data_IF_587632119061
#
_entry.id   IF_587632119061
#
_cell.length_a   1.000
_cell.length_b   1.000
_cell.length_c   1.000
_cell.angle_alpha   90.00
_cell.angle_beta   90.00
_cell.angle_gamma   90.00
#
_symmetry.space_group_name_H-M   'P 1'
#
loop_
_entity.id
_entity.type
_entity.pdbx_description
1 polymer ?
#
# COMPACT_ATOMS: atom_id res chain seq x y z
N UNK A 1 -0.97 16.16 2.99
CA UNK A 1 -2.17 16.40 3.82
C UNK A 1 -1.18 15.45 5.39
N UNK A 2 -1.20 13.88 4.81
CA UNK A 2 -0.15 12.97 6.09
C UNK A 2 0.81 13.52 6.72
N UNK A 3 1.77 13.55 5.81
CA UNK A 3 3.39 14.19 6.68
C UNK A 3 3.18 15.64 6.92
N UNK A 4 2.37 16.41 7.02
CA UNK A 4 2.05 17.81 7.49
C UNK A 4 1.35 17.43 9.49
N UNK A 5 1.00 16.64 9.33
CA UNK A 5 0.19 16.07 10.76
C UNK A 5 1.38 14.81 11.31
N UNK A 6 2.27 13.91 10.70
CA UNK A 6 3.09 12.72 10.87
C UNK A 6 4.33 12.96 9.89
N UNK A 7 5.27 13.92 10.27
CA UNK A 7 6.29 13.87 9.06
C UNK A 7 7.17 12.98 9.06
N UNK A 8 7.66 11.52 9.82
CA UNK A 8 8.49 10.69 9.31
C UNK A 8 7.49 9.70 8.81
N UNK A 9 6.54 9.62 8.15
CA UNK A 9 5.93 9.01 7.70
C UNK A 9 6.29 8.27 6.55
N UNK A 10 6.49 7.38 6.03
CA UNK A 10 7.00 6.48 4.73
C UNK A 10 5.19 5.64 4.24
N UNK A 11 5.85 5.90 2.77
CA UNK A 11 4.97 4.79 1.79
C UNK A 11 5.51 4.38 1.32
N UNK A 12 5.39 2.67 1.65
CA UNK A 12 5.95 1.36 0.62
C UNK A 12 4.79 1.30 -0.70
N UNK A 13 5.58 0.94 -1.75
CA UNK A 13 5.14 0.59 -3.02
C UNK A 13 5.71 -0.20 -3.05
N UNK A 14 4.33 -1.88 -2.99
CA UNK A 14 5.49 -2.96 -3.11
C UNK A 14 4.47 -3.89 -4.26
N UNK A 15 5.62 -3.68 -5.07
CA UNK A 15 5.33 -4.68 -7.04
C UNK A 15 5.77 -3.26 -7.93
N UNK A 16 5.29 -3.77 -8.58
CA UNK A 16 5.77 -2.79 -9.97
C UNK A 16 4.44 -2.97 -11.22
N UNK A 17 4.69 -2.26 -12.29
CA UNK A 17 3.53 -2.17 -13.04
C UNK A 17 4.17 -0.90 -13.95
N UNK A 18 2.87 -1.03 -15.32
CA UNK A 18 2.88 0.17 -16.29
C UNK A 18 2.72 1.78 -15.74
N UNK A 19 2.18 1.87 -14.55
CA UNK A 19 2.20 3.05 -13.70
C UNK A 19 3.89 3.88 -13.19
N UNK A 20 4.87 2.77 -12.82
CA UNK A 20 5.75 2.98 -12.10
C UNK A 20 6.14 4.23 -12.61
N UNK A 21 6.76 4.51 -13.79
CA UNK A 21 8.02 5.75 -13.83
C UNK A 21 6.36 7.27 -13.86
N UNK A 22 5.29 7.13 -13.67
CA UNK A 22 4.20 8.09 -13.70
C UNK A 22 3.93 8.55 -12.34
N UNK A 23 3.94 7.13 -11.26
CA UNK A 23 3.87 7.95 -10.01
C UNK A 23 5.06 8.02 -9.02
N UNK A 24 6.40 7.55 -10.07
CA UNK A 24 7.94 8.30 -9.39
C UNK A 24 7.73 10.01 -10.07
N UNK A 25 7.21 10.08 -10.96
CA UNK A 25 7.06 11.61 -11.21
C UNK A 25 6.37 12.80 -10.68
N UNK A 26 5.15 11.67 -10.16
CA UNK A 26 4.13 12.10 -9.15
C UNK A 26 4.83 12.48 -8.14
N UNK A 27 5.18 12.33 -7.17
CA UNK A 27 6.17 11.42 -6.13
C UNK A 27 6.98 12.99 -5.68
N UNK A 28 7.58 13.20 -6.78
CA UNK A 28 9.42 14.38 -7.15
C UNK A 28 7.76 15.31 -6.95
N UNK A 29 6.87 15.53 -8.05
CA UNK A 29 5.86 16.78 -8.36
C UNK A 29 5.43 17.34 -6.65
N UNK A 30 4.94 16.31 -6.28
CA UNK A 30 4.15 16.75 -4.33
C UNK A 30 5.48 16.63 -3.75
N UNK A 31 6.36 16.26 -4.17
CA UNK A 31 7.86 16.95 -3.11
C UNK A 31 7.65 15.73 -1.45
N UNK A 32 7.22 14.85 -2.38
CA UNK A 32 7.26 13.16 -1.13
C UNK A 32 8.36 12.83 -1.56
N UNK A 33 8.49 12.22 -2.51
CA UNK A 33 9.62 11.42 -3.28
C UNK A 33 10.21 11.06 -2.11
N UNK A 34 11.40 12.25 -1.47
CA UNK A 34 11.76 11.01 -0.38
C UNK A 34 11.38 10.59 0.84
N UNK A 35 10.17 10.15 0.81
CA UNK A 35 9.31 9.27 1.85
C UNK A 35 8.31 7.87 0.86
N UNK A 36 8.53 7.96 -0.49
CA UNK A 36 8.17 6.98 -1.42
C UNK A 36 8.91 6.14 -1.78
N UNK A 37 8.81 4.73 -0.99
CA UNK A 37 9.76 3.75 -1.71
C UNK A 37 8.93 2.29 -2.38
N UNK A 38 9.77 2.58 -3.81
CA UNK A 38 9.23 1.43 -4.94
C UNK A 38 10.01 0.33 -5.08
N UNK A 39 9.68 -0.66 -4.06
CA UNK A 39 10.64 -1.84 -4.15
C UNK A 39 10.62 -2.99 -5.59
N UNK A 40 9.53 -2.04 -5.98
CA UNK A 40 9.62 -3.13 -7.05
C UNK A 40 9.04 -4.94 -6.88
N UNK A 41 8.95 -6.05 -7.70
CA UNK A 41 8.39 -6.89 -7.33
C UNK A 41 9.46 -7.73 -6.69
N UNK A 42 8.76 -8.46 -5.43
CA UNK A 42 9.75 -8.46 -4.23
C UNK A 42 9.00 -10.35 -4.12
N UNK A 43 9.81 -11.15 -3.34
CA UNK A 43 9.28 -12.68 -2.60
C UNK A 43 8.07 -12.13 -2.10
N UNK A 44 7.62 -13.55 -2.20
CA UNK A 44 5.99 -13.71 -1.01
C UNK A 44 6.70 -13.58 0.63
N UNK A 45 7.93 -13.74 1.04
CA UNK A 45 8.29 -13.40 2.24
C UNK A 45 8.91 -12.05 2.88
N UNK A 46 9.23 -11.54 1.42
CA UNK A 46 9.46 -10.17 1.73
C UNK A 46 8.53 -9.25 1.98
N UNK A 47 7.23 -9.83 1.23
CA UNK A 47 6.03 -9.20 0.82
C UNK A 47 5.29 -9.17 2.41
N UNK A 48 5.33 -10.40 3.28
CA UNK A 48 4.55 -10.42 4.56
C UNK A 48 5.75 -9.74 5.50
N UNK A 49 6.91 -9.78 5.43
CA UNK A 49 7.93 -8.95 5.90
C UNK A 49 7.63 -7.39 5.82
N UNK A 50 7.39 -6.90 4.94
CA UNK A 50 6.64 -5.86 4.80
C UNK A 50 5.68 -5.04 5.21
N UNK A 51 4.28 -5.87 5.31
CA UNK A 51 3.05 -5.94 5.61
C UNK A 51 3.78 -6.15 7.23
N UNK A 52 4.23 -6.78 7.69
CA UNK A 52 4.16 -6.96 9.55
C UNK A 52 5.06 -5.65 10.22
N UNK A 53 6.04 -5.55 9.31
CA UNK A 53 6.76 -3.74 9.39
C UNK A 53 6.15 -2.19 9.09
N UNK A 54 4.85 -2.95 8.80
CA UNK A 54 3.94 -1.58 8.55
C UNK A 54 2.56 -1.42 9.28
N UNK A 55 2.50 0.08 9.71
CA UNK A 55 1.67 0.27 10.58
C UNK A 55 0.04 0.69 9.92
N UNK A 56 0.10 0.80 8.85
CA UNK A 56 -1.48 0.82 8.41
C UNK A 56 -1.44 0.13 6.84
N UNK A 57 -2.00 -0.93 6.33
CA UNK A 57 -2.28 -0.89 4.84
C UNK A 57 -3.05 -0.32 3.84
N UNK A 58 -3.28 -0.03 3.03
CA UNK A 58 -3.73 0.67 1.86
C UNK A 58 -4.20 0.30 0.61
N UNK A 59 -5.61 0.13 0.51
CA UNK A 59 -5.85 -0.41 -0.86
C UNK A 59 -6.64 0.26 -1.96
N UNK A 60 -6.39 1.09 -2.49
CA UNK A 60 -7.22 1.97 -3.59
C UNK A 60 -7.79 1.41 -4.83
N UNK A 61 -7.92 0.04 -4.76
CA UNK A 61 -8.02 -0.83 -5.73
C UNK A 61 -9.76 -0.46 -6.24
N UNK A 62 -10.11 -0.14 -7.13
CA UNK A 62 -11.41 0.62 -7.92
C UNK A 62 -12.42 -0.98 -7.92
N UNK A 63 -11.82 -1.92 -8.24
CA UNK A 63 -12.40 -3.74 -8.41
C UNK A 63 -11.34 -4.29 -7.95
N UNK A 64 -11.89 -5.62 -7.56
CA UNK A 64 -10.85 -6.67 -6.98
C UNK A 64 -11.88 -7.92 -6.97
N UNK A 65 -11.12 -8.83 -7.90
CA UNK A 65 -11.49 -10.05 -7.66
C UNK A 65 -11.72 -11.21 -6.69
N UNK A 66 -10.60 -11.29 -5.79
CA UNK A 66 -10.57 -11.80 -4.37
C UNK A 66 -9.83 -10.57 -3.48
N UNK A 67 -9.26 -9.96 -3.35
CA UNK A 67 -8.36 -9.34 -2.41
C UNK A 67 -7.28 -10.29 -1.83
N UNK A 68 -6.53 -10.84 -2.16
CA UNK A 68 -5.65 -11.64 -1.74
C UNK A 68 -4.78 -11.17 -0.28
N UNK A 69 -4.26 -10.30 -1.26
CA UNK A 69 -3.04 -9.02 -0.17
C UNK A 69 -3.89 -8.34 0.59
N UNK A 70 -4.70 -8.00 1.02
CA UNK A 70 -5.78 -7.42 2.04
C UNK A 70 -6.24 -8.84 3.08
N UNK A 71 -6.63 -9.60 2.82
CA UNK A 71 -6.22 -10.95 4.03
C UNK A 71 -5.12 -11.21 4.84
N UNK A 72 -4.00 -10.79 3.90
CA UNK A 72 -2.68 -11.26 4.02
C UNK A 72 -2.22 -9.75 5.42
N UNK A 73 -2.67 -8.83 4.92
CA UNK A 73 -2.44 -7.68 5.62
C UNK A 73 -3.39 -7.60 7.12
N UNK A 74 -4.63 -7.99 7.38
CA UNK A 74 -5.35 -8.05 8.26
C UNK A 74 -4.89 -9.51 9.17
N UNK A 75 -4.00 -10.80 8.67
CA UNK A 75 -3.26 -12.02 9.05
C UNK A 75 -2.04 -10.92 9.75
N UNK A 76 -1.76 -10.23 9.27
CA UNK A 76 -0.43 -9.36 10.01
C UNK A 76 -1.19 -8.12 11.15
N UNK A 77 -2.25 -8.44 11.33
CA UNK A 77 -3.14 -7.28 12.10
C UNK A 77 -2.86 -5.95 11.82
N UNK A 78 -2.66 -5.60 10.62
CA UNK A 78 -3.00 -4.27 9.96
C UNK A 78 -3.89 -3.68 9.75
N UNK A 79 -4.33 -2.53 10.35
CA UNK A 79 -5.39 -1.50 9.89
C UNK A 79 -5.46 -1.21 8.43
N UNK A 80 -6.99 -1.39 8.15
CA UNK A 80 -6.69 -1.30 6.90
C UNK A 80 -7.87 0.03 6.34
N UNK A 81 -7.18 0.71 4.84
CA UNK A 81 -7.98 1.71 4.36
C UNK A 81 -8.29 1.10 2.90
N UNK A 82 -9.35 1.10 2.53
CA UNK A 82 -10.09 0.33 1.31
C UNK A 82 -10.97 1.15 0.96
N UNK A 83 -11.20 0.87 -0.47
CA UNK A 83 -12.63 1.41 -0.83
C UNK A 83 -13.96 0.25 -0.46
N UNK A 84 -14.91 0.71 -0.20
CA UNK A 84 -16.25 0.25 0.16
C UNK A 84 -16.79 -1.19 -1.03
N UNK A 85 -15.78 -1.69 -1.29
CA UNK A 85 -16.16 -2.81 -2.67
C UNK A 85 -17.36 -4.01 -1.83
N UNK A 86 -17.91 -4.67 -2.62
CA UNK A 86 -18.97 -5.40 -1.99
C UNK A 86 -18.32 -6.35 -1.88
N UNK A 87 -17.16 -7.24 -2.45
CA UNK A 87 -16.39 -8.32 -1.49
C UNK A 87 -15.41 -8.11 -0.84
N UNK A 88 -15.36 -7.04 -0.01
CA UNK A 88 -14.97 -6.55 1.14
C UNK A 88 -15.92 -7.10 2.08
N UNK A 89 -17.24 -6.76 1.99
CA UNK A 89 -18.11 -7.01 2.94
C UNK A 89 -18.38 -8.06 3.70
N UNK A 90 -17.94 -9.25 3.18
CA UNK A 90 -17.98 -10.67 4.03
C UNK A 90 -16.64 -11.09 4.90
N UNK A 91 -16.10 -9.80 4.96
CA UNK A 91 -14.93 -9.82 5.85
C UNK A 91 -14.67 -9.17 7.00
N UNK A 92 -15.28 -7.94 6.96
CA UNK A 92 -15.45 -6.90 7.95
C UNK A 92 -16.99 -6.58 8.64
#
# INVERSE_FOLDING_TARGET
LVRQKLPDTQLWIIGDGPLRKRLVAMAREKGVADAVTFTGVVSETEKINCLWQSTLFTMPSLQEGFGAVLLEAMACELPIVAFDLPVYREWF
#
